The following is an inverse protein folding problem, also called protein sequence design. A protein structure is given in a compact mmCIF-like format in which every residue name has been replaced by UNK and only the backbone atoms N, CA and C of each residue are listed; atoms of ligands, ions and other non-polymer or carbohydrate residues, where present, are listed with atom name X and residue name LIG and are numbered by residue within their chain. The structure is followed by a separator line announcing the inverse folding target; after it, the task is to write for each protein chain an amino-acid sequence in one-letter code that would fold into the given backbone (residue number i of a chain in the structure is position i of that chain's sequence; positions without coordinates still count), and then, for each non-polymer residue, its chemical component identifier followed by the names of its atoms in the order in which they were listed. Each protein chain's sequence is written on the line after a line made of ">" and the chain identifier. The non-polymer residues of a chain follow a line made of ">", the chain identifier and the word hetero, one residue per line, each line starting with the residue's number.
data_IF_756603080553
#
_entry.id   IF_756603080553
#
_cell.length_a   1.000
_cell.length_b   1.000
_cell.length_c   1.000
_cell.angle_alpha   90.00
_cell.angle_beta   90.00
_cell.angle_gamma   90.00
#
_symmetry.space_group_name_H-M   'P 1'
#
loop_
_entity.id
_entity.type
_entity.pdbx_description
1 polymer ?
#
# COMPACT_ATOMS: atom_id res chain seq x y z
N UNK A 1 1.47 19.06 -27.06
CA UNK A 1 0.87 17.57 -27.04
C UNK A 1 1.33 16.33 -26.54
N UNK A 2 2.22 15.75 -26.76
CA UNK A 2 3.11 14.94 -25.90
C UNK A 2 2.48 14.66 -24.41
N UNK A 3 2.75 15.74 -23.83
CA UNK A 3 3.33 15.98 -22.20
C UNK A 3 1.86 16.07 -22.10
N UNK A 4 1.00 16.83 -22.80
CA UNK A 4 0.02 16.50 -22.01
C UNK A 4 -1.14 15.67 -22.15
N UNK A 5 -0.69 14.59 -23.27
CA UNK A 5 -1.65 13.24 -23.39
C UNK A 5 -1.04 12.69 -22.15
N UNK A 6 -0.16 12.52 -22.42
CA UNK A 6 0.65 11.58 -21.35
C UNK A 6 -0.14 12.03 -19.67
N UNK A 7 -0.28 13.14 -19.48
CA UNK A 7 -0.58 13.69 -17.93
C UNK A 7 -1.88 13.46 -17.84
N UNK A 8 -2.72 13.59 -19.12
CA UNK A 8 -4.06 13.33 -18.97
C UNK A 8 -4.22 11.81 -18.78
N UNK A 9 -3.63 10.80 -19.79
CA UNK A 9 -3.78 9.55 -19.49
C UNK A 9 -3.25 9.18 -18.34
N UNK A 10 -2.43 9.65 -17.62
CA UNK A 10 -1.71 8.70 -16.33
C UNK A 10 -2.65 9.68 -15.13
N UNK A 11 -3.45 10.80 -14.90
CA UNK A 11 -4.48 11.02 -14.70
C UNK A 11 -5.93 10.48 -14.53
N UNK A 12 -6.25 10.63 -15.49
CA UNK A 12 -7.33 9.63 -15.74
C UNK A 12 -6.78 8.06 -15.17
N UNK A 13 -6.19 7.54 -15.41
CA UNK A 13 -5.59 6.21 -15.07
C UNK A 13 -5.91 6.29 -13.34
N UNK A 14 -5.08 7.05 -12.79
CA UNK A 14 -5.09 7.02 -11.29
C UNK A 14 -6.63 7.23 -10.82
N UNK A 15 -7.38 8.19 -11.36
CA UNK A 15 -8.78 8.40 -11.40
C UNK A 15 -9.74 7.10 -11.14
N UNK A 16 -9.34 6.61 -12.35
CA UNK A 16 -10.11 5.24 -12.56
C UNK A 16 -9.77 4.21 -11.52
N UNK A 17 -8.77 4.03 -11.38
CA UNK A 17 -8.10 3.39 -9.96
C UNK A 17 -8.64 3.60 -8.93
N UNK A 18 -8.74 4.38 -8.05
CA UNK A 18 -9.09 5.11 -6.90
C UNK A 18 -10.81 4.93 -6.97
N UNK A 19 -11.62 4.32 -8.00
CA UNK A 19 -13.06 4.58 -8.44
C UNK A 19 -13.16 3.08 -8.15
N UNK A 20 -12.18 2.24 -8.25
CA UNK A 20 -12.47 0.85 -8.57
C UNK A 20 -12.38 0.00 -9.85
N UNK A 21 -12.49 1.56 -10.68
CA UNK A 21 -12.16 0.63 -12.54
C UNK A 21 -11.14 0.12 -12.67
N UNK A 22 -10.36 -1.23 -12.21
CA UNK A 22 -9.37 -1.14 -12.62
C UNK A 22 -8.90 -1.64 -13.92
N UNK A 23 -9.58 -2.02 -14.87
CA UNK A 23 -9.79 -2.38 -16.61
C UNK A 23 -9.54 -1.30 -16.83
N UNK A 24 -10.02 0.05 -17.07
CA UNK A 24 -9.98 1.14 -17.48
C UNK A 24 -8.94 2.06 -16.64
N UNK A 25 -8.33 1.38 -15.45
CA UNK A 25 -6.99 2.41 -14.95
C UNK A 25 -5.90 1.57 -16.28
N UNK A 26 -6.11 0.22 -16.39
CA UNK A 26 -4.92 -0.22 -17.03
C UNK A 26 -4.81 -0.02 -18.37
N UNK A 27 -5.84 0.23 -18.93
CA UNK A 27 -6.03 0.89 -20.29
C UNK A 27 -5.00 2.60 -20.68
N UNK A 28 -5.60 3.00 -19.56
CA UNK A 28 -5.05 4.48 -19.73
C UNK A 28 -3.45 4.34 -18.96
N UNK A 29 -3.17 3.69 -18.16
CA UNK A 29 -1.58 3.82 -17.53
C UNK A 29 -0.86 2.97 -18.81
N UNK A 30 -1.27 1.97 -19.36
CA UNK A 30 -0.52 1.03 -20.47
C UNK A 30 -0.31 2.71 -21.71
N UNK A 31 -1.31 3.26 -21.90
CA UNK A 31 -1.18 4.76 -23.09
C UNK A 31 -0.13 5.23 -22.71
N UNK A 32 -0.07 5.84 -21.53
CA UNK A 32 0.68 6.46 -20.45
C UNK A 32 2.23 6.21 -20.59
N UNK A 33 2.49 4.57 -20.41
CA UNK A 33 3.60 4.01 -20.37
C UNK A 33 4.24 4.29 -21.77
N UNK A 34 3.51 4.14 -22.81
CA UNK A 34 4.02 3.95 -24.02
C UNK A 34 4.45 4.83 -24.57
N UNK A 35 3.91 6.43 -24.33
CA UNK A 35 4.35 7.34 -24.30
C UNK A 35 5.54 8.29 -23.37
N UNK A 36 5.60 7.56 -22.96
CA UNK A 36 7.10 7.73 -21.58
C UNK A 36 7.97 7.12 -21.81
N UNK A 37 9.56 8.12 -21.40
CA UNK A 37 10.68 7.02 -20.89
C UNK A 37 10.98 6.81 -19.67
N UNK A 38 11.01 5.14 -20.25
CA UNK A 38 10.88 4.39 -18.87
C UNK A 38 11.73 4.50 -17.84
N UNK A 39 12.93 5.09 -17.85
CA UNK A 39 13.77 5.20 -16.75
C UNK A 39 13.87 6.53 -16.14
N UNK A 40 13.04 7.57 -16.36
CA UNK A 40 12.31 8.51 -15.46
C UNK A 40 12.00 8.47 -14.28
N UNK A 41 11.93 9.24 -13.13
CA UNK A 41 11.48 9.45 -11.88
C UNK A 41 9.69 9.26 -11.76
N UNK A 42 8.94 10.00 -12.67
CA UNK A 42 7.75 9.90 -13.64
C UNK A 42 7.30 8.22 -14.29
N UNK A 43 8.12 8.09 -14.85
CA UNK A 43 8.13 6.71 -16.07
C UNK A 43 7.92 5.44 -14.85
N UNK A 44 8.72 5.43 -14.20
CA UNK A 44 8.68 4.59 -12.83
C UNK A 44 7.46 4.31 -12.01
N UNK A 45 6.92 5.95 -11.95
CA UNK A 45 5.55 5.81 -10.96
C UNK A 45 4.40 5.65 -12.06
N UNK A 46 4.66 5.67 -13.34
CA UNK A 46 3.38 4.92 -13.98
C UNK A 46 3.42 4.00 -14.08
N UNK A 47 4.54 3.20 -14.13
CA UNK A 47 4.69 1.70 -14.33
C UNK A 47 4.45 1.40 -12.92
N UNK A 48 4.59 1.43 -11.96
CA UNK A 48 4.22 1.42 -10.70
C UNK A 48 2.62 1.40 -10.54
N UNK A 49 2.15 2.51 -10.68
CA UNK A 49 0.62 2.49 -10.53
C UNK A 49 0.18 1.33 -11.81
N UNK A 50 0.49 0.55 -12.96
CA UNK A 50 0.21 0.23 -13.74
C UNK A 50 0.45 -1.53 -13.20
N UNK A 51 1.53 -2.08 -12.75
CA UNK A 51 1.60 -2.86 -11.92
C UNK A 51 0.39 -2.86 -10.83
N UNK A 52 0.09 -2.18 -10.20
CA UNK A 52 -0.66 -2.36 -9.06
C UNK A 52 -2.15 -2.26 -9.51
N UNK A 53 -2.22 -2.30 -10.72
CA UNK A 53 -3.56 -2.00 -11.26
C UNK A 53 -3.73 -3.24 -12.24
N UNK A 54 -2.85 -4.26 -12.85
CA UNK A 54 -2.67 -5.64 -12.91
C UNK A 54 -3.26 -6.40 -12.15
N UNK A 55 -2.37 -6.26 -10.98
CA UNK A 55 -2.68 -6.90 -9.79
C UNK A 55 -4.19 -6.69 -9.31
N UNK A 56 -4.82 -5.76 -9.18
CA UNK A 56 -5.89 -5.66 -9.03
C UNK A 56 -7.46 -6.25 -9.84
N UNK A 57 -6.89 -6.43 -10.82
CA UNK A 57 -7.50 -7.18 -12.27
C UNK A 57 -7.28 -8.66 -12.01
N UNK A 58 -6.38 -8.87 -11.09
CA UNK A 58 -6.05 -10.14 -11.56
C UNK A 58 -4.88 -11.10 -12.09
N UNK A 59 -4.25 -9.70 -12.80
CA UNK A 59 -2.82 -10.38 -13.98
C UNK A 59 -2.05 -10.17 -12.86
N UNK A 60 -1.75 -11.30 -12.11
CA UNK A 60 -0.43 -11.37 -11.49
C UNK A 60 0.78 -11.70 -11.56
N UNK A 61 0.66 -12.44 -12.84
CA UNK A 61 2.07 -12.63 -13.66
C UNK A 61 2.68 -11.37 -13.77
N UNK A 62 2.01 -10.57 -15.03
CA UNK A 62 2.15 -9.06 -15.35
C UNK A 62 2.93 -8.14 -14.40
N UNK A 63 2.20 -8.01 -13.43
CA UNK A 63 2.37 -7.39 -12.12
C UNK A 63 3.39 -7.53 -11.48
N UNK A 64 4.22 -8.77 -11.44
CA UNK A 64 5.36 -9.42 -10.99
C UNK A 64 6.30 -9.31 -11.71
N UNK A 65 6.54 -9.49 -13.06
CA UNK A 65 6.84 -9.23 -14.38
C UNK A 65 7.60 -7.18 -14.01
N UNK A 66 6.77 -6.57 -14.09
CA UNK A 66 6.60 -5.30 -13.93
C UNK A 66 7.57 -5.00 -12.58
N UNK A 67 6.74 -5.19 -11.32
CA UNK A 67 7.72 -5.02 -10.39
C UNK A 67 9.46 -5.63 -10.44
N UNK A 68 9.39 -6.89 -10.96
CA UNK A 68 11.06 -7.14 -11.31
C UNK A 68 11.85 -6.69 -11.83
N UNK A 69 11.17 -6.33 -13.29
CA UNK A 69 11.85 -4.93 -13.81
C UNK A 69 11.87 -3.70 -13.70
N UNK A 70 11.10 -2.88 -12.48
CA UNK A 70 11.37 -1.55 -11.99
C UNK A 70 12.37 -2.22 -10.61
N UNK A 71 12.38 -2.93 -10.07
CA UNK A 71 13.79 -3.68 -8.74
C UNK A 71 15.11 -3.00 -9.19
N UNK A 72 15.02 -2.82 -10.80
CA UNK A 72 16.43 -2.08 -11.06
C UNK A 72 16.78 -0.79 -11.94
N UNK A 73 15.61 -0.29 -11.47
CA UNK A 73 15.52 1.21 -12.08
C UNK A 73 16.44 2.10 -12.03
N UNK A 74 16.54 3.23 -12.27
CA UNK A 74 17.90 3.92 -11.97
C UNK A 74 17.62 4.93 -10.62
N UNK A 75 15.97 4.84 -10.64
CA UNK A 75 15.82 5.50 -9.40
C UNK A 75 15.61 5.36 -8.18
N UNK A 76 16.36 5.43 -7.37
CA UNK A 76 16.45 5.17 -5.43
C UNK A 76 15.03 4.42 -5.28
N UNK A 77 13.97 5.40 -5.06
CA UNK A 77 12.42 5.24 -4.74
C UNK A 77 11.63 4.58 -5.15
N UNK A 78 11.79 4.16 -6.84
CA UNK A 78 11.02 3.19 -7.21
C UNK A 78 11.42 2.24 -7.18
N UNK A 79 13.18 1.94 -6.96
CA UNK A 79 13.56 0.32 -6.74
C UNK A 79 13.21 -0.01 -5.42
N UNK A 80 13.07 0.73 -4.23
CA UNK A 80 13.05 0.46 -3.25
C UNK A 80 11.01 0.22 -3.09
N UNK A 81 10.62 0.96 -3.71
CA UNK A 81 9.28 0.38 -3.54
C UNK A 81 8.91 -0.66 -4.58
N UNK A 82 9.33 -1.13 -5.73
CA UNK A 82 9.22 -2.09 -6.22
C UNK A 82 9.71 -3.02 -5.54
N UNK A 83 10.69 -3.27 -5.12
CA UNK A 83 11.30 -4.35 -4.17
C UNK A 83 10.37 -4.74 -3.04
N UNK A 84 9.44 -3.87 -2.65
CA UNK A 84 9.12 -4.08 -1.37
C UNK A 84 7.62 -4.77 -1.97
N UNK A 85 6.96 -4.22 -2.44
CA UNK A 85 5.69 -4.99 -3.34
C UNK A 85 6.25 -6.34 -3.74
N UNK A 86 7.06 -6.30 -5.06
CA UNK A 86 7.40 -7.65 -5.27
C UNK A 86 7.61 -8.55 -4.08
N UNK A 87 8.12 -8.22 -2.74
CA UNK A 87 8.56 -8.95 -1.54
C UNK A 87 6.88 -9.76 -0.99
N UNK A 88 6.36 -8.99 -1.15
CA UNK A 88 4.89 -8.80 -0.86
C UNK A 88 4.64 -9.99 -1.68
N UNK A 89 4.26 -10.19 -2.97
CA UNK A 89 3.58 -10.91 -3.96
C UNK A 89 4.39 -12.39 -3.70
N UNK A 90 5.44 -12.11 -3.91
CA UNK A 90 6.05 -13.42 -3.69
C UNK A 90 6.12 -14.75 -2.79
N UNK A 91 5.56 -14.08 -1.94
CA UNK A 91 5.82 -14.14 0.11
C UNK A 91 4.89 -15.78 -0.37
N UNK A 92 5.24 -16.43 0.14
CA UNK A 92 5.02 -18.21 0.27
C UNK A 92 3.98 -18.79 0.82
N UNK A 93 2.52 -19.12 0.54
CA UNK A 93 0.94 -19.01 1.56
C UNK A 93 1.31 -20.25 2.49
N UNK A 94 1.11 -19.56 3.79
CA UNK A 94 1.59 -20.28 4.92
C UNK A 94 1.05 -21.77 4.75
N UNK A 95 1.24 -22.76 5.29
CA UNK A 95 0.79 -24.05 5.65
C UNK A 95 0.44 -23.62 6.79
N UNK A 96 -0.58 -24.57 6.99
CA UNK A 96 -1.85 -25.23 7.69
C UNK A 96 -1.01 -26.36 8.16
N UNK A 97 -0.07 -26.25 9.84
CA UNK A 97 0.01 -27.50 10.13
C UNK A 97 -0.91 -28.13 10.89
N UNK A 98 -1.66 -29.37 10.73
CA UNK A 98 -2.67 -29.99 11.02
C UNK A 98 -2.81 -29.85 13.33
N UNK A 99 -1.59 -30.18 13.28
CA UNK A 99 -1.45 -29.45 14.88
C UNK A 99 -2.03 -28.21 15.67
N UNK A 100 -2.19 -27.71 14.44
CA UNK A 100 -2.17 -25.89 15.06
C UNK A 100 -3.79 -25.88 14.87
N UNK A 101 -4.27 -26.52 14.38
CA UNK A 101 -5.86 -26.38 13.44
C UNK A 101 -6.79 -27.27 14.49
N UNK A 102 -7.94 -27.24 15.56
CA UNK A 102 -8.87 -27.91 16.24
C UNK A 102 -9.84 -28.23 15.01
N UNK A 103 -10.20 -29.80 14.40
CA UNK A 103 -11.30 -29.80 13.73
C UNK A 103 -12.48 -29.33 14.15
N UNK A 104 -13.17 -28.79 13.59
CA UNK A 104 -14.49 -28.87 14.37
C UNK A 104 -15.00 -29.61 13.25
N UNK A 105 -16.39 -30.56 14.96
CA UNK A 105 -16.98 -31.53 13.95
C UNK A 105 -17.82 -31.12 13.26
N UNK A 106 -18.80 -32.24 12.34
CA UNK A 106 -19.98 -32.33 12.21
C UNK A 106 -21.38 -31.75 12.91
N UNK A 107 -21.50 -30.54 13.08
CA UNK A 107 -22.65 -30.42 14.07
C UNK A 107 -23.99 -31.03 13.90
N UNK A 108 -24.44 -31.16 12.24
CA UNK A 108 -25.70 -31.81 12.04
C UNK A 108 -25.96 -33.21 12.79
N UNK A 109 -24.85 -33.70 12.56
CA UNK A 109 -24.88 -35.32 13.17
C UNK A 109 -25.10 -35.41 14.86
N UNK A 110 -25.04 -34.14 15.15
CA UNK A 110 -25.32 -34.30 16.88
C UNK A 110 -26.81 -34.55 17.44
N UNK A 111 -27.02 -35.42 18.35
CA UNK A 111 -28.40 -35.93 19.07
C UNK A 111 -28.28 -34.30 20.13
N UNK A 112 -29.56 -34.04 20.34
CA UNK A 112 -29.89 -32.66 20.67
C UNK A 112 -29.05 -33.18 22.21
N UNK A 113 -29.02 -34.16 23.03
CA UNK A 113 -28.58 -34.28 24.32
C UNK A 113 -26.82 -33.99 24.13
N UNK A 114 -26.48 -34.24 23.16
CA UNK A 114 -24.80 -34.19 22.67
C UNK A 114 -24.69 -32.93 22.62
N UNK A 115 -25.47 -31.70 22.03
CA UNK A 115 -25.19 -30.69 21.44
C UNK A 115 -25.42 -29.58 22.71
N UNK A 116 -25.72 -30.01 23.42
CA UNK A 116 -25.95 -29.15 25.23
C UNK A 116 -23.80 -29.62 26.42
N UNK A 117 -23.94 -30.44 25.68
CA UNK A 117 -22.34 -31.07 26.33
C UNK A 117 -21.16 -30.20 26.06
N UNK A 118 -21.22 -30.14 24.79
CA UNK A 118 -20.03 -29.36 23.98
C UNK A 118 -20.15 -27.96 24.30
N UNK A 119 -20.62 -27.46 25.01
CA UNK A 119 -20.87 -25.98 25.77
C UNK A 119 -20.12 -26.61 27.12
N UNK A 120 -20.26 -27.14 27.97
CA UNK A 120 -20.13 -27.49 29.34
C UNK A 120 -18.54 -28.40 29.80
N UNK A 121 -17.65 -27.63 29.33
CA UNK A 121 -16.59 -28.15 30.21
C UNK A 121 -16.13 -27.57 31.41
N UNK A 122 -16.62 -28.70 32.59
CA UNK A 122 -16.64 -28.68 34.10
C UNK A 122 -15.12 -29.12 34.21
N UNK A 123 -13.85 -29.26 33.39
CA UNK A 123 -12.90 -29.56 34.47
C UNK A 123 -12.07 -28.33 34.76
N UNK A 124 -11.47 -28.79 35.77
CA UNK A 124 -10.64 -27.69 36.56
C UNK A 124 -10.03 -26.87 35.68
N UNK A 125 -10.32 -25.68 35.57
CA UNK A 125 -9.80 -24.48 34.64
C UNK A 125 -7.97 -24.30 34.90
N UNK A 126 -7.19 -25.21 33.96
CA UNK A 126 -5.88 -24.75 34.17
C UNK A 126 -6.01 -23.14 33.15
N UNK A 127 -5.36 -22.23 34.17
CA UNK A 127 -5.23 -20.84 33.72
C UNK A 127 -4.61 -21.14 32.44
N UNK A 128 -5.37 -20.26 31.40
CA UNK A 128 -5.28 -20.54 29.81
C UNK A 128 -4.06 -19.57 30.01
N UNK A 129 -2.84 -20.07 29.57
CA UNK A 129 -1.33 -19.11 29.26
C UNK A 129 -1.43 -18.74 27.64
N UNK A 130 -2.39 -17.37 27.73
CA UNK A 130 -2.01 -16.71 26.52
C UNK A 130 -1.02 -16.80 26.31
N UNK A 131 -0.17 -17.53 24.98
CA UNK A 131 1.09 -17.93 24.26
C UNK A 131 1.53 -16.19 24.20
N UNK A 132 2.08 -15.58 24.91
CA UNK A 132 2.82 -14.13 24.73
C UNK A 132 2.36 -13.78 22.86
N UNK A 133 2.24 -13.18 22.28
CA UNK A 133 1.87 -13.00 20.96
C UNK A 133 3.11 -12.68 20.58
N UNK A 134 4.30 -13.58 19.51
CA UNK A 134 5.37 -13.05 19.20
C UNK A 134 5.58 -11.86 19.13
N UNK A 135 6.30 -11.52 19.53
CA UNK A 135 6.43 -9.31 19.22
C UNK A 135 7.04 -9.59 18.08
N UNK A 136 6.25 -9.60 16.82
CA UNK A 136 6.45 -9.14 16.15
C UNK A 136 6.31 -7.15 15.50
N UNK A 137 7.86 -6.87 16.41
CA UNK A 137 8.73 -5.73 16.02
C UNK A 137 8.49 -5.28 14.66
N UNK A 138 7.60 -4.58 13.97
CA UNK A 138 7.73 -3.92 13.33
C UNK A 138 8.41 -2.83 13.40
N UNK A 139 9.17 -2.90 13.33
CA UNK A 139 10.26 -1.52 13.43
C UNK A 139 9.88 -1.01 12.50
N UNK A 140 9.09 0.24 12.45
CA UNK A 140 9.08 0.98 12.07
C UNK A 140 10.21 1.62 10.76
N UNK A 141 10.25 0.65 9.71
CA UNK A 141 11.13 1.24 8.70
C UNK A 141 11.36 2.76 8.74
N UNK A 142 12.11 3.20 9.65
CA UNK A 142 12.28 4.30 9.49
C UNK A 142 12.01 5.44 8.42
N UNK A 143 10.61 5.98 7.98
CA UNK A 143 10.10 6.60 6.66
C UNK A 143 10.98 8.01 7.76
N UNK A 144 12.07 8.32 7.23
CA UNK A 144 12.58 9.68 7.49
C UNK A 144 11.65 10.51 7.70
N UNK A 145 11.53 10.58 9.08
CA UNK A 145 10.43 11.70 9.55
C UNK A 145 10.46 13.09 8.82
N UNK A 146 9.56 13.27 7.68
CA UNK A 146 9.27 14.04 6.76
C UNK A 146 9.17 15.43 7.46
N UNK A 147 10.10 16.01 8.37
CA UNK A 147 10.64 17.21 9.22
C UNK A 147 9.23 18.39 8.76
N UNK A 148 8.30 18.09 9.28
CA UNK A 148 7.38 19.18 9.60
C UNK A 148 7.25 19.46 10.92
N UNK A 149 8.30 19.74 11.62
CA UNK A 149 8.62 19.96 12.81
C UNK A 149 8.75 21.47 13.26
N UNK A 150 9.07 22.15 12.04
CA UNK A 150 9.46 23.86 12.67
C UNK A 150 8.70 24.56 11.38
N UNK A 151 7.73 25.24 11.56
CA UNK A 151 6.79 26.18 11.01
C UNK A 151 7.09 27.42 10.72
N UNK A 152 8.76 27.46 11.50
CA UNK A 152 9.37 28.60 11.45
C UNK A 152 9.50 29.55 9.98
N UNK A 153 9.13 28.29 8.94
CA UNK A 153 9.18 29.51 7.46
C UNK A 153 8.10 30.13 7.72
N UNK A 154 6.67 29.47 8.20
CA UNK A 154 5.50 30.12 7.96
C UNK A 154 4.92 31.74 8.94
N UNK A 155 6.48 31.57 10.09
CA UNK A 155 5.99 32.68 10.94
C UNK A 155 7.00 33.60 10.00
N UNK A 156 8.36 33.73 9.43
CA UNK A 156 8.58 34.63 8.38
C UNK A 156 8.22 35.00 7.30
N UNK A 157 7.15 34.05 6.77
CA UNK A 157 6.09 34.55 5.89
C UNK A 157 5.00 35.76 6.19
N UNK A 158 4.76 35.22 7.26
CA UNK A 158 3.62 36.33 7.73
C UNK A 158 4.63 37.82 8.09
N UNK A 159 5.65 37.65 8.88
CA UNK A 159 6.55 38.58 9.09
C UNK A 159 7.07 39.85 7.93
N UNK A 160 7.25 38.60 6.60
CA UNK A 160 7.57 39.94 5.60
C UNK A 160 6.01 40.61 4.84
N UNK A 161 5.34 40.13 4.68
CA UNK A 161 3.89 40.27 4.49
C UNK A 161 3.45 41.63 5.33
N UNK A 162 4.08 41.82 7.16
CA UNK A 162 3.80 42.67 7.68
C UNK A 162 4.24 43.90 7.52
N UNK A 163 5.67 43.91 6.91
CA UNK A 163 6.88 44.80 6.93
C UNK A 163 6.35 45.61 6.03
N UNK A 164 6.04 44.92 4.43
CA UNK A 164 5.04 45.39 3.11
C UNK A 164 4.56 46.41 3.61
N UNK A 165 3.54 45.58 4.53
CA UNK A 165 1.97 46.33 4.55
C UNK A 165 2.33 47.25 5.46
N UNK A 166 3.25 47.39 6.67
CA UNK A 166 3.44 49.01 7.66
C UNK A 166 4.26 49.76 6.57
N UNK A 167 5.04 48.91 6.02
CA UNK A 167 5.97 50.44 5.27
C UNK A 167 5.24 51.16 4.22
N UNK A 168 4.19 50.14 3.36
CA UNK A 168 3.25 50.62 2.64
C UNK A 168 2.51 52.09 3.16
N UNK A 169 2.25 51.97 4.44
CA UNK A 169 1.04 53.04 5.17
C UNK A 169 2.18 54.00 5.82
N UNK A 170 3.28 53.86 6.14
CA UNK A 170 4.36 54.60 6.92
C UNK A 170 5.19 55.67 5.27
N UNK A 171 4.89 55.27 4.82
CA UNK A 171 5.27 55.39 2.89
C UNK A 171 4.27 56.51 2.19
N UNK A 172 3.06 56.12 2.89
CA UNK A 172 2.07 57.10 1.99
C UNK A 172 1.37 58.15 2.94
#
# INVERSE_FOLDING_TARGET
>A
MVQEQLKAAYLSGKQAFERGRYRESVNYLETAAKLMIPNSKLGGEVQIWLATAYEAVGQRPDSMALYRSLSRHPHGEIRKQSRRLLYILEAPRLSSRPDWVVQIPDLAQLDDSEKLTIGRNTGPKTPYQTPKPPQFRLEPERTGEESTGDSWFVLMAFGIIAVILGGMVWFN
#
